data_IF_919602452230
#
_entry.id   IF_919602452230
#
_cell.length_a   1.000
_cell.length_b   1.000
_cell.length_c   1.000
_cell.angle_alpha   90.00
_cell.angle_beta   90.00
_cell.angle_gamma   90.00
#
_symmetry.space_group_name_H-M   'P 1'
#
loop_
_entity.id
_entity.type
_entity.pdbx_description
1 polymer ?
#
# COMPACT_ATOMS: atom_id res chain seq x y z
N UNK A 1 13.80 56.14 -8.41
CA UNK A 1 13.07 55.25 -7.57
C UNK A 1 12.26 54.47 -8.51
N UNK A 2 12.49 52.98 -8.60
CA UNK A 2 11.90 52.03 -9.01
C UNK A 2 12.00 50.79 -8.95
N UNK A 3 13.29 50.55 -8.43
CA UNK A 3 13.94 49.06 -7.74
C UNK A 3 12.90 48.26 -6.51
N UNK A 4 12.50 49.01 -5.94
CA UNK A 4 11.30 48.26 -4.44
C UNK A 4 10.54 47.57 -5.15
N UNK A 5 9.40 48.15 -6.63
CA UNK A 5 8.06 47.70 -6.50
C UNK A 5 8.80 46.38 -7.52
N UNK A 6 9.56 46.15 -8.03
CA UNK A 6 9.71 44.82 -9.01
C UNK A 6 10.11 43.90 -8.09
N UNK A 7 10.61 43.89 -7.17
CA UNK A 7 11.12 42.59 -5.83
C UNK A 7 9.77 42.38 -5.29
N UNK A 8 8.76 43.13 -4.85
CA UNK A 8 7.12 43.07 -4.15
C UNK A 8 6.61 42.39 -5.31
N UNK A 9 6.40 42.40 -6.81
CA UNK A 9 6.00 41.76 -7.76
C UNK A 9 6.76 40.53 -8.12
N UNK A 10 7.59 40.36 -7.56
CA UNK A 10 8.25 38.85 -7.88
C UNK A 10 7.78 38.31 -6.44
N UNK A 11 7.55 38.95 -5.74
CA UNK A 11 7.04 37.79 -4.40
C UNK A 11 5.54 37.63 -4.31
N UNK A 12 4.80 38.27 -5.16
CA UNK A 12 3.47 38.32 -5.16
C UNK A 12 3.34 37.11 -6.32
N UNK A 13 3.95 37.14 -7.54
CA UNK A 13 3.97 36.44 -8.34
C UNK A 13 4.32 34.44 -7.79
N UNK A 14 5.46 34.60 -7.34
CA UNK A 14 5.65 33.26 -6.29
C UNK A 14 4.81 33.24 -5.59
N UNK A 15 4.15 33.84 -4.59
CA UNK A 15 3.31 33.28 -4.12
C UNK A 15 1.61 33.25 -4.55
N UNK A 16 1.49 33.52 -5.55
CA UNK A 16 0.45 32.53 -6.75
C UNK A 16 0.98 31.61 -7.00
N UNK A 17 2.08 31.19 -7.60
CA UNK A 17 2.42 29.74 -7.83
C UNK A 17 2.65 28.66 -6.95
N UNK A 18 3.32 28.94 -5.38
CA UNK A 18 3.51 28.14 -4.53
C UNK A 18 2.26 27.18 -4.36
N UNK A 19 1.08 27.48 -4.36
CA UNK A 19 -0.04 26.58 -4.08
C UNK A 19 -0.05 25.57 -4.61
N UNK A 20 0.07 25.66 -6.24
CA UNK A 20 0.27 24.84 -6.94
C UNK A 20 1.42 23.75 -7.38
N UNK A 21 2.25 24.37 -6.95
CA UNK A 21 4.18 23.57 -6.72
C UNK A 21 3.64 22.82 -5.51
N UNK A 22 3.37 23.38 -3.80
CA UNK A 22 2.88 22.34 -3.11
C UNK A 22 1.92 21.39 -2.90
N UNK A 23 0.82 21.13 -3.89
CA UNK A 23 -0.04 20.46 -4.59
C UNK A 23 0.78 19.52 -5.46
N UNK A 24 1.30 19.78 -6.30
CA UNK A 24 1.85 18.80 -7.40
C UNK A 24 2.81 17.81 -6.23
N UNK A 25 4.05 19.15 -5.52
CA UNK A 25 4.89 17.55 -4.54
C UNK A 25 4.13 16.62 -3.53
N UNK A 26 3.41 17.45 -2.82
CA UNK A 26 2.41 16.63 -1.68
C UNK A 26 2.22 15.52 -2.81
N UNK A 27 0.78 15.63 -3.64
CA UNK A 27 0.18 14.44 -4.38
C UNK A 27 1.46 13.56 -5.35
N UNK A 28 2.31 14.01 -5.55
CA UNK A 28 3.64 13.03 -5.56
C UNK A 28 4.04 12.06 -4.46
N UNK A 29 4.22 12.74 -3.63
CA UNK A 29 4.07 11.86 -2.26
C UNK A 29 3.03 10.83 -1.66
N UNK A 30 2.68 11.43 -1.66
CA UNK A 30 1.17 10.52 -1.65
C UNK A 30 0.56 9.26 -2.16
N UNK A 31 1.56 9.85 -3.80
CA UNK A 31 1.50 8.43 -4.96
C UNK A 31 2.02 7.46 -4.45
N UNK A 32 3.63 8.21 -4.47
CA UNK A 32 4.56 7.12 -4.42
C UNK A 32 4.65 6.16 -3.29
N UNK A 33 3.59 6.74 -1.77
CA UNK A 33 3.58 5.95 -0.51
C UNK A 33 2.41 4.91 -1.25
N UNK A 34 1.59 5.21 -1.70
CA UNK A 34 0.54 4.05 -2.06
C UNK A 34 0.84 3.28 -3.08
N UNK A 35 1.68 3.55 -4.49
CA UNK A 35 2.42 2.22 -4.90
C UNK A 35 3.00 1.55 -4.05
N UNK A 36 4.34 2.12 -3.39
CA UNK A 36 5.32 1.48 -2.61
C UNK A 36 4.30 0.30 -1.46
N UNK A 37 2.98 0.93 -0.89
CA UNK A 37 2.57 -0.08 -0.08
C UNK A 37 1.44 -1.12 -1.07
N UNK A 38 1.05 -0.56 -2.28
CA UNK A 38 -0.05 -1.62 -3.29
C UNK A 38 0.99 -2.83 -3.05
N UNK A 39 2.56 -2.64 -4.09
CA UNK A 39 3.94 -3.67 -4.05
C UNK A 39 3.91 -4.18 -2.92
N UNK A 40 4.28 -3.99 -1.60
CA UNK A 40 4.40 -4.15 -0.27
C UNK A 40 3.38 -5.27 -0.21
N UNK A 41 2.21 -5.25 -0.41
CA UNK A 41 0.80 -6.06 0.13
C UNK A 41 0.55 -7.34 -0.79
N UNK A 42 0.75 -6.55 -2.07
CA UNK A 42 0.61 -7.88 -3.18
C UNK A 42 1.80 -8.97 -3.08
N UNK A 43 2.89 -8.46 -2.64
CA UNK A 43 4.19 -9.35 -2.37
C UNK A 43 4.17 -10.30 -0.97
N UNK A 44 3.66 -9.67 0.13
CA UNK A 44 3.62 -9.93 1.24
C UNK A 44 2.46 -11.08 0.83
N UNK A 45 1.49 -10.65 0.25
CA UNK A 45 0.14 -11.91 0.11
C UNK A 45 0.84 -13.14 -0.98
N UNK A 46 1.81 -13.27 -1.69
CA UNK A 46 2.37 -14.25 -2.72
C UNK A 46 3.01 -14.69 -1.74
N UNK A 47 3.63 -13.94 -0.38
CA UNK A 47 4.50 -14.92 0.52
C UNK A 47 3.98 -15.83 1.21
N UNK A 48 3.06 -15.19 1.71
CA UNK A 48 2.45 -15.61 2.92
C UNK A 48 0.91 -16.75 1.87
N UNK A 49 0.96 -16.81 0.83
CA UNK A 49 -0.02 -17.76 -0.31
C UNK A 49 1.47 -19.17 -0.40
N UNK A 50 2.66 -18.76 -0.74
CA UNK A 50 3.16 -19.98 -0.66
C UNK A 50 3.63 -20.44 0.10
N UNK A 51 3.50 -20.08 1.67
CA UNK A 51 3.41 -20.84 3.04
C UNK A 51 2.12 -21.43 3.21
N UNK A 52 0.88 -20.96 2.19
CA UNK A 52 -0.11 -21.42 2.50
C UNK A 52 -0.54 -23.36 1.84
N UNK A 53 0.58 -22.66 0.24
CA UNK A 53 0.63 -23.64 -0.93
C UNK A 53 1.50 -25.30 -0.43
N UNK A 54 2.69 -24.85 0.17
CA UNK A 54 3.67 -25.70 0.63
C UNK A 54 3.34 -26.34 1.80
N UNK A 55 3.04 -25.32 3.08
CA UNK A 55 2.92 -26.19 4.53
C UNK A 55 1.24 -26.63 5.08
N UNK A 56 -0.05 -25.82 3.92
CA UNK A 56 -1.55 -25.88 3.86
C UNK A 56 -1.67 -25.58 5.72
N UNK A 57 -1.31 -24.55 6.24
CA UNK A 57 -1.43 -24.05 7.10
C UNK A 57 -2.42 -22.70 7.25
N UNK A 58 -3.29 -22.56 7.40
CA UNK A 58 -3.87 -21.05 7.35
C UNK A 58 -3.05 -19.84 8.23
N UNK A 59 -2.99 -20.40 9.40
CA UNK A 59 -2.31 -19.80 10.35
C UNK A 59 -0.71 -19.02 10.30
N UNK A 60 0.22 -20.75 9.64
CA UNK A 60 1.67 -19.93 9.45
C UNK A 60 1.32 -19.13 8.21
N UNK A 61 0.51 -19.47 6.99
CA UNK A 61 0.42 -18.21 6.06
C UNK A 61 0.00 -16.60 6.52
N UNK A 62 -1.05 -17.00 7.19
CA UNK A 62 -1.34 -15.42 7.59
C UNK A 62 -0.59 -14.59 8.33
N UNK A 63 0.63 -15.14 9.59
CA UNK A 63 1.47 -15.06 10.11
C UNK A 63 2.50 -14.60 9.11
N UNK A 64 2.89 -15.31 7.62
CA UNK A 64 4.06 -14.91 7.08
C UNK A 64 3.52 -13.73 6.34
N UNK A 65 2.14 -13.90 5.93
CA UNK A 65 1.70 -12.20 5.10
C UNK A 65 1.63 -11.15 6.12
N UNK A 66 1.61 -11.07 7.09
CA UNK A 66 1.52 -10.03 8.37
C UNK A 66 2.84 -9.59 8.24
N UNK A 67 4.06 -10.38 8.36
CA UNK A 67 5.90 -10.17 8.74
C UNK A 67 5.97 -9.47 7.69
N UNK A 68 5.51 -10.01 6.25
CA UNK A 68 5.66 -9.59 4.85
C UNK A 68 5.17 -8.29 4.76
N UNK A 69 4.31 -7.56 5.59
CA UNK A 69 3.71 -6.70 4.88
C UNK A 69 4.15 -5.33 6.20
N UNK A 70 4.85 -5.62 7.35
CA UNK A 70 5.23 -5.23 8.33
C UNK A 70 5.43 -3.54 7.62
N UNK A 71 6.12 -3.51 6.68
CA UNK A 71 6.69 -2.17 6.47
C UNK A 71 5.96 -1.28 5.76
N UNK A 72 4.71 -1.57 5.72
CA UNK A 72 3.69 -0.69 5.27
C UNK A 72 2.78 -0.34 6.38
N UNK A 73 2.85 -1.22 7.51
CA UNK A 73 1.97 -1.44 9.12
C UNK A 73 2.38 -2.36 9.77
N UNK A 74 2.99 -1.99 10.89
CA UNK A 74 3.38 -2.69 11.74
C UNK A 74 1.88 -3.62 12.62
N UNK A 75 0.62 -3.47 12.23
CA UNK A 75 -0.54 -4.21 12.94
C UNK A 75 -1.07 -4.73 11.79
N UNK A 76 -1.23 -5.17 10.41
CA UNK A 76 -2.17 -5.56 9.93
C UNK A 76 -3.24 -6.77 10.48
N UNK A 77 -4.34 -6.67 11.19
CA UNK A 77 -5.46 -7.26 11.81
C UNK A 77 -5.22 -8.78 11.09
N UNK A 78 -5.25 -9.68 11.71
CA UNK A 78 -5.85 -10.79 11.04
C UNK A 78 -6.97 -11.47 10.13
N UNK A 79 -7.50 -10.66 10.76
CA UNK A 79 -8.90 -10.33 10.36
C UNK A 79 -8.75 -9.95 8.65
N UNK A 80 -8.02 -8.80 8.31
CA UNK A 80 -7.49 -8.96 7.15
C UNK A 80 -7.24 -9.42 6.14
N UNK A 81 -6.29 -10.70 6.53
CA UNK A 81 -6.07 -11.71 5.83
C UNK A 81 -6.98 -12.57 5.33
N UNK A 82 -7.50 -13.15 4.59
CA UNK A 82 -8.37 -14.00 4.09
C UNK A 82 -7.69 -14.77 2.96
N UNK A 83 -8.14 -16.27 3.24
CA UNK A 83 -8.01 -17.04 2.35
C UNK A 83 -9.06 -17.48 1.59
N UNK A 84 -8.67 -18.24 -0.37
CA UNK A 84 -10.34 -18.78 -0.39
C UNK A 84 -10.57 -20.11 -0.08
N UNK A 85 -9.64 -20.71 0.52
CA UNK A 85 -10.07 -21.65 1.51
C UNK A 85 -8.88 -22.45 2.81
N UNK A 86 -9.52 -23.09 3.60
CA UNK A 86 -8.77 -23.64 4.58
C UNK A 86 -7.90 -24.51 4.43
N UNK A 87 -8.36 -25.14 3.39
CA UNK A 87 -7.06 -26.08 3.17
C UNK A 87 -6.22 -25.86 1.51
N UNK A 88 -5.48 -26.70 1.04
CA UNK A 88 -4.75 -26.37 -0.44
C UNK A 88 -4.06 -28.08 -0.87
N UNK A 89 -5.81 -28.14 -1.21
CA UNK A 89 -5.47 -29.38 -2.14
C UNK A 89 -4.13 -29.55 -3.51
N UNK A 90 -3.93 -30.39 -3.56
CA UNK A 90 -2.79 -30.42 -4.52
C UNK A 90 -3.34 -30.18 -5.77
N UNK A 91 -2.75 -29.48 -6.90
CA UNK A 91 -3.63 -29.20 -8.26
C UNK A 91 -4.79 -28.07 -8.37
N UNK A 92 -5.07 -27.61 -6.86
CA UNK A 92 -5.91 -26.58 -6.79
C UNK A 92 -5.12 -25.14 -7.06
N UNK A 93 -5.68 -23.88 -7.28
CA UNK A 93 -5.03 -22.55 -6.70
C UNK A 93 -5.66 -22.21 -5.62
N UNK A 94 -4.96 -22.09 -4.82
CA UNK A 94 -5.35 -21.03 -3.49
C UNK A 94 -4.87 -19.29 -3.27
N UNK A 95 -5.58 -18.59 -3.47
CA UNK A 95 -5.54 -17.20 -3.02
C UNK A 95 -5.80 -16.76 -1.85
N UNK A 96 -4.71 -15.70 -1.38
CA UNK A 96 -4.42 -14.91 -0.32
C UNK A 96 -4.81 -13.58 -0.79
N UNK A 97 -5.62 -12.87 0.15
CA UNK A 97 -6.05 -11.64 0.07
C UNK A 97 -5.89 -10.87 1.27
N UNK A 98 -4.93 -9.66 1.45
CA UNK A 98 -4.53 -8.73 2.19
C UNK A 98 -5.69 -7.26 2.23
N UNK A 99 -6.46 -7.27 2.86
CA UNK A 99 -7.44 -5.86 3.08
C UNK A 99 -6.47 -4.67 3.97
N UNK A 100 -5.91 -3.40 3.27
CA UNK A 100 -5.56 -2.52 4.12
C UNK A 100 -6.25 -1.42 3.75
N UNK A 101 -6.05 -0.29 4.54
CA UNK A 101 -6.40 1.44 4.12
C UNK A 101 -5.42 2.05 4.73
N UNK A 102 -4.99 2.76 3.43
CA UNK A 102 -4.12 3.71 3.56
C UNK A 102 -4.51 5.14 4.15
N UNK A 103 -4.15 5.62 5.19
CA UNK A 103 -4.60 6.87 5.36
C UNK A 103 -3.25 7.94 4.39
N UNK A 104 -3.55 8.51 4.33
CA UNK A 104 -3.03 10.03 3.61
C UNK A 104 -2.30 10.62 4.76
N UNK A 105 -1.36 11.24 4.20
CA UNK A 105 -0.51 12.53 5.26
C UNK A 105 -1.20 14.06 5.03
N UNK A 106 -1.70 14.55 4.32
CA UNK A 106 -2.36 15.35 4.05
C UNK A 106 -3.97 15.83 4.10
N UNK A 107 -4.21 14.68 4.26
CA UNK A 107 -6.08 14.08 4.51
C UNK A 107 -6.64 14.91 3.17
N UNK A 108 -5.74 15.27 2.25
CA UNK A 108 -6.92 15.67 0.95
C UNK A 108 -7.69 14.70 0.80
N UNK A 109 -7.00 13.36 0.57
CA UNK A 109 -7.57 11.64 -0.51
C UNK A 109 -8.11 10.85 0.41
N UNK A 110 -8.55 11.81 2.08
CA UNK A 110 -9.13 10.64 2.61
C UNK A 110 -8.19 9.32 2.85
N UNK A 111 -8.68 8.33 3.70
CA UNK A 111 -8.04 7.09 3.58
C UNK A 111 -8.58 6.49 3.11
N UNK A 112 -8.34 5.42 2.34
CA UNK A 112 -8.74 4.53 0.78
C UNK A 112 -8.22 2.91 0.99
N UNK A 113 -9.64 2.47 0.72
CA UNK A 113 -9.40 0.70 1.24
C UNK A 113 -8.20 0.55 -0.30
N UNK A 114 -6.99 -0.50 -0.11
CA UNK A 114 -6.56 -0.96 -0.80
C UNK A 114 -6.53 -2.60 -0.83
N UNK A 115 -5.81 -3.60 -1.70
CA UNK A 115 -5.91 -4.83 -0.88
C UNK A 115 -4.93 -5.73 -2.39
N UNK A 116 -4.15 -6.38 -1.11
CA UNK A 116 -2.74 -7.32 -1.95
C UNK A 116 -3.93 -8.85 -2.45
N UNK A 117 -3.40 -9.18 -3.11
CA UNK A 117 -3.54 -10.31 -3.75
C UNK A 117 -2.56 -11.35 -4.39
N UNK A 118 -2.10 -12.48 -3.60
CA UNK A 118 -1.06 -13.60 -4.15
C UNK A 118 -2.17 -15.16 -4.57
N UNK A 119 -1.44 -16.02 -5.37
CA UNK A 119 -2.34 -17.08 -6.20
C UNK A 119 -0.86 -17.81 -6.02
N UNK A 120 -1.29 -19.52 -5.91
CA UNK A 120 -0.10 -20.37 -6.26
C UNK A 120 -1.13 -21.63 -6.18
N UNK A 121 -0.52 -22.69 -6.91
CA UNK A 121 -0.96 -23.47 -6.99
C UNK A 121 -0.58 -24.95 -5.57
N UNK A 122 -1.76 -25.29 -5.15
CA UNK A 122 -0.71 -26.10 -4.22
C UNK A 122 -0.25 -27.75 -5.02
N UNK A 123 0.82 -27.72 -4.02
CA UNK A 123 1.63 -28.89 -4.29
C UNK A 123 2.11 -29.18 -5.28
N UNK A 124 2.80 -27.99 -5.32
CA UNK A 124 3.62 -27.86 -6.43
C UNK A 124 5.37 -27.99 -5.97
#
# INVERSE_FOLDING_TARGET
MKRDSERGAAAVEFAILLPLLLMLVLGTIEFGRAYNAQITLTNAARDGVRVMAINNDPTAAKKAAQNAAASVSSTIPVSDITLSSTTCSTGNQITLTIKYTLSTITGIAGPFPMTGKGVMLCGG
#
